data_IF_624658483292
#
_entry.id   IF_624658483292
#
_cell.length_a   1.000
_cell.length_b   1.000
_cell.length_c   1.000
_cell.angle_alpha   90.00
_cell.angle_beta   90.00
_cell.angle_gamma   90.00
#
_symmetry.space_group_name_H-M   'P 1'
#
loop_
_entity.id
_entity.type
_entity.pdbx_description
1 polymer ?
#
# COMPACT_ATOMS: atom_id res chain seq x y z
N UNK A 1 -5.77 6.90 -3.17
CA UNK A 1 -7.01 6.07 -3.31
C UNK A 1 -6.21 4.82 -3.77
N UNK A 2 -7.24 3.40 -3.81
CA UNK A 2 -6.12 2.16 -3.87
C UNK A 2 -6.45 2.16 -4.97
N UNK A 3 -5.57 2.19 -6.12
CA UNK A 3 -5.60 1.75 -7.68
C UNK A 3 -5.37 -0.04 -7.61
N UNK A 4 -5.20 -0.90 -7.12
CA UNK A 4 -4.98 -1.86 -7.50
C UNK A 4 -6.40 -2.94 -6.34
N UNK A 5 -7.64 -1.93 -6.15
CA UNK A 5 -8.71 -2.45 -6.19
C UNK A 5 -9.03 -3.58 -6.86
N UNK A 6 -9.34 -5.19 -6.58
CA UNK A 6 -9.88 -6.04 -7.39
C UNK A 6 -11.24 -5.72 -7.72
N UNK A 7 -11.81 -5.71 -9.03
CA UNK A 7 -13.31 -5.78 -9.16
C UNK A 7 -13.48 -6.93 -10.26
N UNK A 8 -14.25 -8.33 -10.26
CA UNK A 8 -14.67 -8.95 -10.85
C UNK A 8 -15.97 -9.79 -10.39
N UNK A 9 -15.82 -11.04 -10.98
CA UNK A 9 -17.20 -11.61 -10.66
C UNK A 9 -16.89 -12.20 -9.16
N UNK A 10 -16.71 -12.40 -8.72
CA UNK A 10 -15.75 -12.63 -7.15
C UNK A 10 -15.86 -11.77 -5.69
N UNK A 11 -15.66 -10.47 -6.51
CA UNK A 11 -15.30 -8.71 -5.75
C UNK A 11 -16.36 -7.97 -6.63
N UNK A 12 -17.21 -7.89 -6.12
CA UNK A 12 -17.93 -6.64 -6.26
C UNK A 12 -17.80 -4.92 -5.64
N UNK A 13 -17.99 -3.84 -6.11
CA UNK A 13 -17.57 -2.74 -5.57
C UNK A 13 -18.40 -2.49 -4.58
N UNK A 14 -17.46 -1.31 -4.06
CA UNK A 14 -18.41 -0.96 -2.69
C UNK A 14 -18.74 0.40 -2.55
N UNK A 15 -20.12 0.61 -2.32
CA UNK A 15 -20.41 1.66 -1.81
C UNK A 15 -19.96 3.48 -1.36
N UNK A 16 -19.10 2.71 -0.40
CA UNK A 16 -17.74 3.23 0.13
C UNK A 16 -16.84 4.27 -0.81
N UNK A 17 -16.40 2.98 -1.31
CA UNK A 17 -15.66 3.36 -2.69
C UNK A 17 -16.21 4.63 -3.64
N UNK A 18 -17.32 4.17 -4.20
CA UNK A 18 -17.94 4.91 -5.00
C UNK A 18 -18.24 6.58 -4.54
N UNK A 19 -18.17 6.48 -3.34
CA UNK A 19 -18.42 8.02 -2.65
C UNK A 19 -17.38 8.38 -2.89
N UNK A 20 -15.78 8.14 -3.11
CA UNK A 20 -14.59 8.52 -2.77
C UNK A 20 -13.79 9.02 -4.41
N UNK A 21 -14.40 8.29 -5.55
CA UNK A 21 -14.11 8.50 -6.73
C UNK A 21 -14.26 9.94 -7.18
N UNK A 22 -12.83 10.33 -7.67
CA UNK A 22 -12.87 11.69 -8.23
C UNK A 22 -13.10 11.85 -9.45
N UNK A 23 -13.89 11.79 -10.19
CA UNK A 23 -14.45 11.78 -12.14
C UNK A 23 -14.24 13.06 -12.37
N UNK A 24 -13.58 13.22 -13.83
CA UNK A 24 -13.84 13.96 -14.68
C UNK A 24 -14.68 13.89 -15.78
N UNK A 25 -14.64 14.87 -16.45
CA UNK A 25 -15.14 14.47 -17.93
C UNK A 25 -14.70 15.07 -18.81
N UNK A 26 -14.38 14.02 -19.35
CA UNK A 26 -14.02 14.31 -20.82
C UNK A 26 -14.57 13.59 -22.08
N UNK A 27 -14.07 13.38 -23.24
CA UNK A 27 -15.14 13.10 -24.95
C UNK A 27 -14.00 11.18 -25.22
N UNK A 28 -15.11 11.10 -25.63
CA UNK A 28 -15.35 9.48 -26.20
C UNK A 28 -14.85 9.27 -27.74
N UNK A 29 -14.71 8.79 -28.36
CA UNK A 29 -14.49 8.70 -29.81
C UNK A 29 -16.06 9.29 -30.42
N UNK A 30 -17.11 8.82 -30.30
CA UNK A 30 -18.05 9.80 -31.03
C UNK A 30 -18.24 11.64 -30.57
N UNK A 31 -17.28 11.68 -29.92
CA UNK A 31 -17.24 12.99 -29.37
C UNK A 31 -18.48 13.69 -28.03
N UNK A 32 -18.87 12.35 -27.11
CA UNK A 32 -19.91 12.68 -26.04
C UNK A 32 -19.26 12.29 -24.99
N UNK A 33 -20.03 12.96 -23.96
CA UNK A 33 -19.26 13.10 -22.28
C UNK A 33 -18.90 11.90 -22.10
N UNK A 34 -17.95 11.79 -21.50
CA UNK A 34 -17.73 10.06 -20.49
C UNK A 34 -16.58 10.93 -19.52
N UNK A 35 -16.79 9.70 -18.18
CA UNK A 35 -16.16 10.41 -16.88
C UNK A 35 -14.96 9.03 -16.92
N UNK A 36 -14.20 9.42 -16.65
CA UNK A 36 -12.72 8.91 -15.86
C UNK A 36 -12.23 9.85 -14.46
N UNK A 37 -11.66 8.29 -13.87
CA UNK A 37 -11.06 9.19 -12.68
C UNK A 37 -10.06 9.72 -13.25
N UNK A 38 -9.38 11.42 -12.12
CA UNK A 38 -8.96 11.74 -12.54
C UNK A 38 -7.21 11.92 -13.06
N UNK A 39 -6.86 10.97 -11.69
CA UNK A 39 -5.03 10.28 -12.25
C UNK A 39 -4.95 9.57 -13.14
N UNK A 40 -5.99 8.79 -13.44
CA UNK A 40 -5.88 7.94 -14.53
C UNK A 40 -6.15 8.25 -16.11
N UNK A 41 -7.10 9.32 -16.13
CA UNK A 41 -7.00 10.42 -17.04
C UNK A 41 -5.23 11.11 -17.37
N UNK A 42 -4.88 11.64 -16.43
CA UNK A 42 -3.61 12.04 -16.30
C UNK A 42 -2.68 10.92 -17.30
N UNK A 43 -2.99 9.99 -16.55
CA UNK A 43 -1.97 9.12 -17.21
C UNK A 43 -2.52 8.35 -18.65
N UNK A 44 -3.29 8.47 -19.10
CA UNK A 44 -4.18 8.22 -20.54
C UNK A 44 -3.67 9.21 -21.47
N UNK A 45 -3.10 10.59 -20.98
CA UNK A 45 -3.15 11.81 -21.59
C UNK A 45 -1.42 11.48 -21.91
N UNK A 46 -0.60 11.13 -20.95
CA UNK A 46 0.93 10.68 -21.01
C UNK A 46 1.03 9.96 -22.26
N UNK A 47 -0.09 8.98 -22.27
CA UNK A 47 0.34 7.34 -22.87
C UNK A 47 -0.24 7.80 -24.11
N UNK A 48 -1.60 8.68 -24.53
CA UNK A 48 -1.92 8.90 -25.51
C UNK A 48 -0.51 10.29 -26.58
N UNK A 49 -0.24 11.05 -25.63
CA UNK A 49 0.53 11.41 -26.28
C UNK A 49 2.09 11.17 -26.95
N UNK A 50 2.63 10.14 -26.06
CA UNK A 50 3.58 9.25 -26.32
C UNK A 50 3.41 8.40 -27.43
N UNK A 51 2.11 7.61 -27.60
CA UNK A 51 1.81 7.12 -29.04
C UNK A 51 1.58 7.68 -30.11
N UNK A 52 1.07 8.81 -29.78
CA UNK A 52 1.06 9.90 -31.12
C UNK A 52 2.45 10.18 -31.57
N UNK A 53 3.96 10.48 -30.90
CA UNK A 53 5.09 10.37 -31.05
C UNK A 53 5.41 9.23 -31.95
N UNK A 54 4.89 8.11 -32.29
CA UNK A 54 5.44 6.81 -32.70
C UNK A 54 4.06 6.53 -33.92
N UNK A 55 3.34 7.66 -34.35
CA UNK A 55 2.14 7.63 -35.58
C UNK A 55 1.10 6.40 -34.82
N UNK A 56 0.60 6.48 -33.76
CA UNK A 56 -0.55 6.04 -33.13
C UNK A 56 -0.88 6.99 -32.23
N UNK A 57 -2.30 6.51 -33.03
CA UNK A 57 -3.58 7.21 -32.66
C UNK A 57 -4.54 6.35 -31.72
N UNK A 58 -4.71 7.07 -30.65
CA UNK A 58 -5.32 5.98 -30.11
C UNK A 58 -6.83 7.16 -29.53
N UNK A 59 -8.09 6.92 -29.14
CA UNK A 59 -9.29 7.08 -28.65
C UNK A 59 -9.93 6.87 -27.30
N UNK A 60 -10.49 7.33 -26.49
CA UNK A 60 -11.37 6.80 -25.50
C UNK A 60 -12.69 5.96 -26.03
N UNK A 61 -12.90 5.01 -25.85
CA UNK A 61 -14.44 4.18 -26.57
C UNK A 61 -15.23 4.16 -25.34
N UNK A 62 -14.53 3.74 -23.95
CA UNK A 62 -15.73 3.50 -22.86
C UNK A 62 -14.64 3.97 -21.53
N UNK A 63 -15.19 4.31 -20.77
CA UNK A 63 -14.07 4.69 -19.42
C UNK A 63 -15.38 4.29 -18.44
N UNK A 64 -15.38 5.43 -17.35
CA UNK A 64 -16.60 4.94 -15.75
C UNK A 64 -17.96 4.66 -16.86
N UNK A 65 -18.45 3.55 -16.21
CA UNK A 65 -20.27 3.49 -15.98
C UNK A 65 -20.45 3.25 -14.83
N UNK A 66 -21.53 3.72 -14.41
CA UNK A 66 -22.63 3.60 -13.45
C UNK A 66 -23.17 2.18 -13.07
N UNK A 67 -23.61 2.11 -12.36
CA UNK A 67 -24.43 0.14 -11.76
C UNK A 67 -25.77 0.54 -12.53
N UNK A 68 -26.29 1.43 -12.81
CA UNK A 68 -27.43 1.69 -13.71
C UNK A 68 -27.07 1.57 -15.19
N UNK A 69 -26.39 2.13 -15.75
CA UNK A 69 -25.70 1.61 -16.93
C UNK A 69 -25.33 0.45 -17.30
N UNK A 70 -25.07 -0.36 -16.36
CA UNK A 70 -24.50 -1.79 -16.27
C UNK A 70 -25.59 -2.10 -16.28
N UNK A 71 -26.61 -2.38 -15.75
CA UNK A 71 -27.72 -3.10 -15.98
C UNK A 71 -28.57 -3.04 -17.15
N UNK A 72 -28.57 -1.76 -17.49
CA UNK A 72 -29.11 -1.15 -19.06
C UNK A 72 -28.27 -1.77 -20.11
N UNK A 73 -27.60 -1.73 -19.77
CA UNK A 73 -26.49 -3.20 -21.28
C UNK A 73 -26.09 -4.13 -21.09
N UNK A 74 -26.68 -5.02 -19.59
CA UNK A 74 -26.79 -5.99 -19.55
C UNK A 74 -28.40 -6.61 -19.76
N UNK A 75 -29.36 -6.21 -19.98
CA UNK A 75 -30.71 -6.05 -20.25
C UNK A 75 -30.25 -6.26 -22.08
N UNK A 76 -29.70 -5.50 -22.45
CA UNK A 76 -29.56 -5.23 -23.86
C UNK A 76 -29.05 -5.90 -24.61
N UNK A 77 -28.13 -6.80 -23.96
CA UNK A 77 -26.86 -7.53 -24.47
C UNK A 77 -27.95 -8.89 -24.26
N UNK A 78 -29.03 -9.37 -23.18
CA UNK A 78 -29.69 -10.56 -23.16
C UNK A 78 -30.66 -10.84 -23.96
N UNK A 79 -31.32 -9.52 -24.51
CA UNK A 79 -32.31 -9.16 -25.25
C UNK A 79 -31.43 -9.92 -26.82
N UNK A 80 -30.54 -8.77 -26.95
CA UNK A 80 -29.85 -9.21 -28.28
C UNK A 80 -28.86 -10.54 -28.70
N UNK A 81 -28.45 -11.13 -27.88
CA UNK A 81 -27.70 -12.00 -27.62
C UNK A 81 -28.04 -13.20 -26.83
N UNK A 82 -28.77 -13.11 -26.12
CA UNK A 82 -28.99 -14.56 -25.40
C UNK A 82 -28.37 -14.60 -23.53
N UNK A 83 -28.67 -15.12 -22.74
CA UNK A 83 -27.90 -15.43 -21.82
C UNK A 83 -26.16 -15.67 -21.72
N UNK A 84 -26.38 -16.84 -22.55
CA UNK A 84 -24.96 -17.13 -22.24
C UNK A 84 -23.69 -16.53 -22.54
N UNK A 85 -24.10 -15.86 -24.21
CA UNK A 85 -23.09 -14.96 -24.60
C UNK A 85 -22.60 -13.91 -23.45
N UNK A 86 -23.90 -13.36 -23.49
CA UNK A 86 -23.87 -12.09 -22.58
C UNK A 86 -23.33 -12.41 -20.66
N UNK A 87 -23.08 -13.56 -20.36
CA UNK A 87 -22.50 -14.25 -19.07
C UNK A 87 -20.79 -14.27 -18.73
N UNK A 88 -20.44 -14.26 -20.66
CA UNK A 88 -19.02 -14.57 -21.17
C UNK A 88 -18.52 -12.92 -21.36
N UNK A 89 -19.23 -12.17 -21.89
CA UNK A 89 -18.51 -11.26 -22.09
C UNK A 89 -19.05 -9.52 -21.45
N UNK A 90 -20.40 -9.47 -20.45
CA UNK A 90 -20.63 -8.39 -20.12
C UNK A 90 -20.98 -9.08 -18.52
N UNK A 91 -20.24 -8.20 -17.94
CA UNK A 91 -19.95 -8.33 -16.31
C UNK A 91 -21.45 -7.68 -15.75
N UNK A 92 -22.03 -8.76 -14.26
CA UNK A 92 -22.88 -8.44 -13.72
C UNK A 92 -22.55 -7.22 -12.85
N UNK A 93 -24.27 -6.27 -12.38
CA UNK A 93 -23.92 -5.06 -12.04
C UNK A 93 -22.91 -5.50 -10.43
N UNK A 94 -21.73 -4.24 -10.62
CA UNK A 94 -21.60 -4.37 -9.50
C UNK A 94 -19.74 -4.98 -9.59
N UNK A 95 -19.51 -5.56 -10.35
CA UNK A 95 -18.50 -6.76 -10.70
C UNK A 95 -17.67 -6.48 -12.17
N UNK A 96 -18.04 -4.99 -13.02
CA UNK A 96 -17.40 -4.40 -13.81
C UNK A 96 -16.32 -3.54 -13.12
N UNK A 97 -15.12 -3.42 -13.93
CA UNK A 97 -13.51 -2.82 -13.50
C UNK A 97 -14.31 -0.86 -14.07
N UNK A 98 -15.10 -0.93 -14.33
CA UNK A 98 -15.98 0.56 -15.28
C UNK A 98 -16.43 1.41 -14.31
N UNK A 99 -17.15 0.83 -13.06
CA UNK A 99 -17.54 1.04 -11.65
C UNK A 99 -16.25 2.38 -11.18
N UNK A 100 -15.33 1.26 -11.34
CA UNK A 100 -14.04 2.22 -10.57
C UNK A 100 -13.38 3.60 -10.96
N UNK A 101 -13.74 4.34 -12.64
CA UNK A 101 -12.92 4.68 -13.43
C UNK A 101 -11.51 4.50 -13.42
N UNK A 102 -11.31 3.24 -13.48
CA UNK A 102 -9.99 3.33 -13.50
C UNK A 102 -9.68 1.84 -14.55
N UNK A 103 -10.69 2.27 -15.47
CA UNK A 103 -10.64 0.90 -17.09
C UNK A 103 -11.13 2.15 -17.69
N UNK A 104 -10.18 1.61 -19.18
CA UNK A 104 -10.53 2.40 -20.43
C UNK A 104 -10.61 1.39 -21.35
N UNK A 105 -11.15 1.88 -22.42
CA UNK A 105 -11.43 0.73 -23.35
C UNK A 105 -11.21 1.85 -24.45
N UNK A 106 -9.97 1.38 -25.57
CA UNK A 106 -9.27 2.16 -26.07
C UNK A 106 -9.74 1.75 -27.64
N UNK A 107 -9.99 2.82 -28.53
CA UNK A 107 -10.03 2.58 -29.90
C UNK A 107 -8.99 3.03 -30.82
N UNK A 108 -8.13 2.42 -31.50
CA UNK A 108 -7.30 2.97 -32.68
C UNK A 108 -7.71 4.01 -33.68
N UNK A 109 -7.12 5.15 -34.01
CA UNK A 109 -7.14 5.47 -35.05
C UNK A 109 -6.89 5.92 -36.26
N UNK A 110 -7.04 5.01 -37.24
CA UNK A 110 -6.16 5.17 -38.53
C UNK A 110 -6.61 5.99 -39.77
N UNK A 111 -5.86 6.85 -40.85
CA UNK A 111 -6.53 7.99 -41.03
C UNK A 111 -7.45 8.54 -40.96
N UNK A 112 -7.80 9.07 -39.38
CA UNK A 112 -8.61 9.83 -39.40
C UNK A 112 -9.90 9.16 -39.14
N UNK A 113 -10.02 7.47 -38.49
CA UNK A 113 -11.30 6.97 -38.67
C UNK A 113 -10.92 5.84 -37.31
N UNK A 114 -11.73 5.18 -36.87
CA UNK A 114 -12.12 4.42 -36.27
C UNK A 114 -11.79 3.30 -36.64
N UNK A 115 -10.63 2.59 -36.71
CA UNK A 115 -10.26 0.97 -36.92
C UNK A 115 -11.14 0.10 -36.21
N UNK A 116 -12.40 -0.78 -37.21
CA UNK A 116 -13.17 -1.89 -36.78
C UNK A 116 -12.39 -2.72 -35.73
N UNK A 117 -13.02 -3.49 -34.82
CA UNK A 117 -12.30 -4.71 -33.83
C UNK A 117 -11.92 -6.12 -34.86
N UNK A 118 -11.35 -6.49 -34.80
CA UNK A 118 -10.70 -6.95 -35.25
C UNK A 118 -9.80 -7.74 -35.30
N UNK A 119 -9.71 -9.58 -34.73
CA UNK A 119 -8.18 -10.29 -34.38
C UNK A 119 -8.02 -10.70 -35.97
N UNK A 120 -8.91 -10.47 -36.91
CA UNK A 120 -7.82 -11.29 -37.78
C UNK A 120 -7.47 -9.81 -38.52
N UNK A 121 -7.29 -8.53 -38.63
CA UNK A 121 -7.08 -7.14 -38.74
C UNK A 121 -5.33 -7.51 -38.51
N UNK A 122 -4.69 -7.63 -39.22
CA UNK A 122 -3.04 -7.39 -38.46
C UNK A 122 -2.52 -6.06 -38.29
N UNK A 123 -3.32 -5.13 -38.76
CA UNK A 123 -2.88 -3.42 -38.13
C UNK A 123 -3.13 -3.66 -36.54
N UNK A 124 -4.67 -3.89 -35.95
CA UNK A 124 -5.24 -4.03 -35.11
C UNK A 124 -4.20 -4.78 -34.13
N UNK A 125 -4.22 -6.16 -34.76
CA UNK A 125 -3.54 -6.93 -33.59
C UNK A 125 -2.09 -5.96 -33.86
N UNK A 126 -1.42 -5.99 -34.41
CA UNK A 126 0.10 -5.46 -34.37
C UNK A 126 0.25 -4.45 -33.69
N UNK A 127 -0.44 -3.71 -33.84
CA UNK A 127 -0.86 -1.83 -32.99
C UNK A 127 -0.65 -2.30 -31.41
N UNK A 128 -1.79 -2.86 -31.24
CA UNK A 128 -2.32 -3.37 -29.52
C UNK A 128 -0.79 -3.77 -28.75
N UNK A 129 0.03 -5.08 -29.28
CA UNK A 129 0.76 -5.79 -29.08
C UNK A 129 1.93 -4.27 -28.80
N UNK A 130 2.03 -3.21 -29.54
CA UNK A 130 3.05 -2.44 -29.36
C UNK A 130 2.44 -1.41 -27.91
N UNK A 131 1.06 -1.71 -27.98
CA UNK A 131 1.05 -0.28 -26.78
C UNK A 131 1.13 -1.25 -25.57
N UNK A 132 0.42 -2.62 -25.81
CA UNK A 132 0.49 -3.35 -24.39
C UNK A 132 2.46 -3.77 -23.88
N UNK A 133 2.89 -3.42 -24.81
CA UNK A 133 4.34 -3.59 -24.33
C UNK A 133 4.77 -2.34 -23.73
N UNK A 134 4.05 -1.36 -23.60
CA UNK A 134 4.40 0.46 -22.71
C UNK A 134 3.62 0.61 -21.82
N UNK A 135 2.71 0.36 -21.71
CA UNK A 135 1.10 0.30 -20.60
C UNK A 135 1.89 0.82 -19.17
N UNK A 136 2.84 -0.45 -18.97
CA UNK A 136 3.25 -0.31 -17.33
C UNK A 136 3.87 1.01 -17.23
N UNK A 137 4.76 1.58 -18.22
CA UNK A 137 5.22 2.64 -18.26
C UNK A 137 4.26 4.48 -17.42
N UNK A 138 3.38 4.10 -18.23
CA UNK A 138 2.12 4.95 -17.62
C UNK A 138 1.27 4.82 -16.55
N UNK A 139 1.78 3.51 -15.99
CA UNK A 139 0.86 2.80 -15.10
C UNK A 139 -0.02 1.89 -15.01
N UNK A 140 -0.60 1.21 -16.61
CA UNK A 140 -1.50 0.96 -16.81
C UNK A 140 -1.24 -0.48 -16.94
N UNK A 141 -1.92 -1.77 -16.93
CA UNK A 141 -1.97 -2.94 -17.18
C UNK A 141 -2.81 -2.99 -18.14
N UNK A 142 -2.67 -4.58 -19.23
CA UNK A 142 -3.16 -4.80 -19.82
C UNK A 142 -4.41 -5.90 -19.13
N UNK A 143 -5.92 -5.74 -18.90
CA UNK A 143 -6.35 -6.59 -17.77
C UNK A 143 -6.87 -7.59 -17.76
N UNK A 144 -7.46 -7.99 -19.28
CA UNK A 144 -7.76 -9.31 -19.65
C UNK A 144 -6.72 -9.84 -20.82
N UNK A 145 -5.11 -10.50 -20.57
CA UNK A 145 -4.48 -10.77 -21.12
C UNK A 145 -4.74 -12.37 -22.00
N UNK A 146 -4.68 -12.72 -23.16
CA UNK A 146 -4.85 -13.94 -24.02
C UNK A 146 -3.88 -14.94 -22.96
N UNK A 147 -4.89 -15.96 -22.61
CA UNK A 147 -3.86 -17.21 -22.15
C UNK A 147 -4.11 -17.13 -20.85
N UNK A 148 -4.91 -16.40 -19.85
CA UNK A 148 -5.47 -15.95 -18.66
C UNK A 148 -6.78 -16.02 -18.41
N UNK A 149 -7.65 -16.11 -19.15
CA UNK A 149 -9.00 -16.48 -18.83
C UNK A 149 -9.34 -16.94 -17.70
N UNK A 150 -8.96 -18.36 -17.33
CA UNK A 150 -9.22 -18.87 -16.30
C UNK A 150 -8.84 -18.55 -14.94
N UNK A 151 -7.89 -17.33 -14.80
CA UNK A 151 -7.31 -16.03 -13.87
C UNK A 151 -8.58 -15.32 -13.57
N UNK A 152 -8.67 -14.45 -14.87
CA UNK A 152 -9.66 -13.40 -14.81
C UNK A 152 -11.17 -13.26 -14.49
N UNK A 153 -11.38 -14.70 -15.28
CA UNK A 153 -12.94 -15.14 -15.57
C UNK A 153 -13.72 -14.44 -16.84
N UNK A 154 -12.46 -13.62 -17.78
CA UNK A 154 -12.79 -13.14 -18.85
C UNK A 154 -12.34 -12.93 -19.98
N UNK A 155 -12.79 -13.05 -21.21
CA UNK A 155 -12.49 -13.31 -22.50
C UNK A 155 -11.19 -12.33 -22.23
N UNK A 156 -9.93 -12.73 -23.71
CA UNK A 156 -8.63 -11.71 -23.98
C UNK A 156 -9.41 -10.18 -24.41
N UNK A 157 -9.55 -9.07 -23.77
CA UNK A 157 -9.92 -8.21 -24.72
C UNK A 157 -8.73 -7.03 -24.88
N UNK A 158 -7.82 -6.86 -25.98
CA UNK A 158 -6.76 -6.27 -26.04
C UNK A 158 -7.19 -4.38 -25.97
N UNK A 159 -8.36 -4.24 -26.00
CA UNK A 159 -8.49 -2.32 -25.89
C UNK A 159 -8.91 -1.79 -24.12
N UNK A 160 -9.07 -3.50 -23.24
CA UNK A 160 -9.48 -3.18 -21.95
C UNK A 160 -8.31 -2.79 -21.21
N UNK A 161 -7.56 -1.45 -21.14
CA UNK A 161 -6.42 -1.04 -19.79
C UNK A 161 -6.92 -0.69 -18.51
N UNK A 162 -6.25 -1.41 -17.83
CA UNK A 162 -6.73 -0.99 -16.19
C UNK A 162 -5.27 0.07 -15.46
N UNK A 163 -5.73 1.11 -14.98
CA UNK A 163 -4.95 1.85 -14.76
C UNK A 163 -4.66 1.27 -12.75
N UNK A 164 -3.41 1.26 -12.99
CA UNK A 164 -2.83 0.77 -11.35
C UNK A 164 -1.87 1.25 -10.44
N UNK A 165 -1.33 2.52 -11.01
CA UNK A 165 -0.12 3.44 -11.06
C UNK A 165 1.24 2.64 -11.16
N UNK A 166 2.28 3.35 -11.43
CA UNK A 166 3.58 2.92 -12.82
C UNK A 166 3.87 1.83 -11.65
N UNK A 167 4.13 1.54 -10.16
CA UNK A 167 5.15 1.05 -9.56
C UNK A 167 4.37 -0.48 -9.57
N UNK A 168 2.83 -0.84 -9.10
CA UNK A 168 2.39 -2.10 -9.39
C UNK A 168 2.29 -2.47 -11.29
N UNK A 169 2.02 -1.60 -12.21
CA UNK A 169 1.76 -2.02 -13.93
C UNK A 169 3.51 -2.60 -14.03
N UNK A 170 4.65 -2.16 -13.41
CA UNK A 170 5.54 -2.82 -13.20
C UNK A 170 5.86 -4.35 -13.27
N UNK A 171 5.69 -4.21 -12.14
CA UNK A 171 6.01 -5.80 -11.27
C UNK A 171 5.06 -6.72 -12.34
N UNK A 172 3.69 -5.97 -12.35
CA UNK A 172 3.15 -7.18 -12.89
C UNK A 172 3.19 -7.13 -14.25
N UNK A 173 4.16 -6.30 -15.27
CA UNK A 173 4.56 -6.12 -16.30
C UNK A 173 5.98 -7.55 -16.39
N UNK A 174 6.92 -7.02 -15.53
CA UNK A 174 8.07 -7.75 -15.48
C UNK A 174 7.65 -9.18 -15.23
N UNK A 175 6.68 -9.41 -14.19
CA UNK A 175 6.27 -10.53 -13.58
C UNK A 175 5.08 -11.77 -14.50
N UNK A 176 4.64 -11.15 -15.63
CA UNK A 176 3.81 -11.88 -16.42
C UNK A 176 2.46 -11.90 -15.40
N UNK A 177 2.34 -11.06 -14.59
CA UNK A 177 0.74 -11.36 -13.97
C UNK A 177 -0.25 -10.96 -14.07
N UNK A 178 -1.45 -10.94 -13.81
CA UNK A 178 -3.01 -10.47 -14.09
C UNK A 178 -2.71 -9.92 -12.86
N UNK A 179 -3.64 -8.78 -12.37
CA UNK A 179 -4.18 -8.15 -11.08
C UNK A 179 -4.35 -9.32 -10.07
N UNK A 180 -4.97 -10.24 -10.32
CA UNK A 180 -5.41 -11.40 -9.29
C UNK A 180 -4.13 -12.08 -9.04
N UNK A 181 -3.34 -12.28 -10.05
CA UNK A 181 -1.80 -13.14 -9.08
C UNK A 181 -0.76 -12.19 -8.95
N UNK A 182 -1.02 -11.00 -8.70
CA UNK A 182 -0.43 -9.91 -8.25
C UNK A 182 -0.39 -9.61 -6.58
N UNK A 183 -2.12 -9.56 -6.74
CA UNK A 183 -2.62 -9.22 -4.97
C UNK A 183 -2.55 -10.76 -4.34
N UNK A 184 -2.25 -12.17 -5.13
CA UNK A 184 -2.41 -13.35 -3.93
C UNK A 184 -0.81 -13.71 -4.10
N UNK A 185 0.28 -13.24 -4.96
CA UNK A 185 1.60 -13.70 -5.37
C UNK A 185 2.24 -13.02 -4.56
N UNK A 186 2.28 -11.34 -4.98
CA UNK A 186 3.21 -10.37 -4.42
C UNK A 186 3.93 -10.97 -2.85
N UNK A 187 5.23 -10.99 -2.57
CA UNK A 187 5.21 -11.31 -1.78
C UNK A 187 6.97 -10.09 -1.35
N UNK A 188 7.32 -9.95 -0.09
CA UNK A 188 8.86 -8.55 0.05
C UNK A 188 8.50 -8.51 1.58
N UNK A 189 10.17 -7.91 1.59
CA UNK A 189 10.58 -7.19 2.47
C UNK A 189 11.19 -6.14 2.28
N UNK A 190 10.24 -4.72 3.07
CA UNK A 190 11.07 -3.34 2.83
C UNK A 190 11.37 -3.11 4.23
N UNK A 191 12.37 -2.28 3.88
CA UNK A 191 13.17 -1.46 4.68
C UNK A 191 12.91 -0.22 4.67
N UNK A 192 11.63 0.69 5.93
CA UNK A 192 11.35 2.21 6.22
C UNK A 192 12.15 2.51 6.82
N UNK A 193 12.81 3.46 6.27
CA UNK A 193 12.83 4.66 7.52
C UNK A 193 11.34 5.29 8.08
N UNK A 194 11.04 5.32 9.11
CA UNK A 194 10.16 5.31 10.15
C UNK A 194 10.34 6.74 10.25
N UNK A 195 9.53 7.53 9.97
CA UNK A 195 9.67 9.36 10.44
C UNK A 195 9.07 9.24 12.15
N UNK A 196 9.40 10.28 12.78
CA UNK A 196 9.26 10.79 13.56
C UNK A 196 7.53 11.38 13.86
N UNK A 197 6.76 10.92 14.59
CA UNK A 197 5.01 11.35 14.84
C UNK A 197 3.99 10.52 14.39
N UNK A 198 4.40 9.33 13.89
CA UNK A 198 3.59 8.53 13.15
C UNK A 198 3.67 6.87 13.56
N UNK A 199 2.52 6.20 14.01
CA UNK A 199 3.08 5.11 14.29
C UNK A 199 3.29 3.51 13.70
N UNK A 200 4.14 2.93 14.09
CA UNK A 200 4.42 1.82 13.10
C UNK A 200 2.92 0.92 12.42
N UNK A 201 2.08 1.00 13.25
CA UNK A 201 1.06 0.77 12.42
C UNK A 201 0.20 1.37 11.02
N UNK A 202 0.55 2.83 11.37
CA UNK A 202 0.38 4.16 10.00
C UNK A 202 1.10 3.61 9.04
N UNK A 203 2.54 3.26 9.41
CA UNK A 203 2.96 2.77 8.13
C UNK A 203 2.74 1.18 7.48
N UNK A 204 2.71 0.35 8.38
CA UNK A 204 1.31 -0.73 7.58
C UNK A 204 0.63 -0.37 6.86
N UNK A 205 -0.33 0.60 7.29
CA UNK A 205 -1.70 0.90 6.67
C UNK A 205 -0.93 2.09 5.40
N UNK A 206 -0.25 2.30 5.62
CA UNK A 206 0.10 3.39 4.11
C UNK A 206 0.67 2.66 2.53
N UNK A 207 1.46 1.53 3.65
CA UNK A 207 1.94 0.44 2.65
C UNK A 207 0.78 -0.68 2.04
N UNK A 208 0.00 -0.64 2.60
CA UNK A 208 -1.46 -1.38 2.99
C UNK A 208 -1.89 -1.12 1.22
N UNK A 209 -1.92 0.33 1.66
CA UNK A 209 -3.00 1.54 0.75
C UNK A 209 -2.55 1.51 -0.59
N UNK A 210 -1.44 1.68 -0.60
CA UNK A 210 -0.17 1.54 -1.97
C UNK A 210 0.24 0.62 -2.73
N UNK A 211 0.33 -0.26 -2.32
CA UNK A 211 0.43 -2.06 -2.55
C UNK A 211 -1.01 -2.70 -3.14
N UNK A 212 -1.81 -1.91 -2.17
CA UNK A 212 -3.20 -3.15 -2.50
C UNK A 212 -3.42 -4.06 -1.60
N UNK A 213 -2.21 -4.26 -0.85
CA UNK A 213 -2.44 -6.16 0.16
C UNK A 213 -2.54 -5.71 1.38
N UNK A 214 -3.55 -6.64 1.52
CA UNK A 214 -3.50 -6.61 2.77
C UNK A 214 -3.07 -7.29 3.94
N UNK A 215 -2.08 -7.89 3.49
CA UNK A 215 -1.50 -9.24 4.39
C UNK A 215 -0.04 -8.58 4.28
N UNK A 216 0.48 -7.71 5.34
CA UNK A 216 1.44 -6.83 6.29
C UNK A 216 1.93 -7.10 7.39
N UNK A 217 2.94 -6.94 8.13
CA UNK A 217 3.41 -7.02 8.93
C UNK A 217 4.40 -6.31 9.28
N UNK A 218 5.10 -6.20 10.35
CA UNK A 218 6.46 -5.12 10.50
C UNK A 218 7.13 -6.46 11.68
N UNK A 219 8.87 -6.49 11.80
CA UNK A 219 9.57 -6.98 12.67
C UNK A 219 9.69 -6.47 14.05
N UNK A 220 9.26 -5.17 14.41
CA UNK A 220 9.19 -4.87 15.79
C UNK A 220 8.74 -3.36 15.66
N UNK A 221 7.97 -3.12 16.83
CA UNK A 221 7.26 -2.11 16.84
C UNK A 221 8.31 -0.81 17.15
N UNK A 222 8.19 0.62 16.15
CA UNK A 222 8.98 1.45 16.72
C UNK A 222 7.67 2.16 17.45
N UNK A 223 8.27 3.48 18.52
CA UNK A 223 7.46 4.37 19.48
C UNK A 223 7.00 5.11 18.14
N UNK A 224 6.04 6.58 18.84
CA UNK A 224 5.68 7.42 17.91
C UNK A 224 6.87 8.17 17.54
N UNK A 225 7.44 8.54 18.67
CA UNK A 225 8.73 9.52 18.95
C UNK A 225 9.81 9.29 18.46
N UNK A 226 9.88 7.95 17.85
CA UNK A 226 10.81 7.13 17.65
C UNK A 226 11.06 7.29 16.29
N UNK A 227 12.64 7.12 15.25
CA UNK A 227 12.53 7.34 13.87
C UNK A 227 13.75 6.27 13.45
N UNK A 228 13.80 6.17 12.32
CA UNK A 228 14.67 4.53 11.77
C UNK A 228 14.39 3.53 11.33
N UNK A 229 15.18 2.38 11.27
CA UNK A 229 14.58 1.38 10.58
C UNK A 229 13.54 0.62 11.48
N UNK A 230 12.40 0.44 10.27
CA UNK A 230 10.96 -0.78 10.26
C UNK A 230 11.33 -1.39 9.49
N UNK A 231 11.64 -2.87 9.41
CA UNK A 231 11.18 -3.96 8.68
C UNK A 231 10.21 -4.41 8.69
N UNK A 232 9.45 -4.53 7.33
CA UNK A 232 8.07 -4.48 6.88
C UNK A 232 7.69 -5.72 6.08
N UNK A 233 7.20 -6.50 6.40
CA UNK A 233 6.50 -7.88 5.63
C UNK A 233 5.65 -7.68 4.90
N UNK A 234 5.38 -8.11 3.14
CA UNK A 234 4.06 -8.29 2.69
C UNK A 234 4.05 -9.57 2.50
N UNK A 235 2.56 -9.97 1.95
CA UNK A 235 2.51 -11.37 1.76
C UNK A 235 2.83 -12.61 2.38
N UNK A 236 3.32 -13.67 1.60
CA UNK A 236 3.57 -14.67 2.39
C UNK A 236 4.87 -14.62 3.31
N UNK A 237 6.19 -13.51 2.97
CA UNK A 237 6.87 -13.09 3.91
C UNK A 237 6.69 -12.70 5.14
N UNK A 238 5.30 -12.34 5.69
CA UNK A 238 4.75 -12.51 7.26
C UNK A 238 5.28 -13.84 7.84
N UNK A 239 5.64 -14.54 7.15
CA UNK A 239 5.72 -16.32 7.54
C UNK A 239 6.98 -16.32 8.50
N UNK A 240 7.60 -15.15 8.13
CA UNK A 240 9.37 -15.67 7.96
C UNK A 240 9.70 -14.18 9.12
N UNK A 241 8.44 -12.99 9.32
CA UNK A 241 8.38 -12.00 10.22
C UNK A 241 9.79 -12.38 11.08
N UNK A 242 9.17 -13.29 12.35
CA UNK A 242 10.03 -13.79 13.63
C UNK A 242 11.60 -13.83 12.94
N UNK A 243 12.39 -14.37 11.96
CA UNK A 243 12.96 -14.98 11.48
C UNK A 243 14.11 -13.15 11.45
N UNK A 244 13.62 -12.61 10.68
CA UNK A 244 14.22 -10.72 10.27
C UNK A 244 13.68 -10.21 11.75
N UNK A 245 13.29 -10.89 12.55
CA UNK A 245 13.57 -9.66 14.01
C UNK A 245 15.27 -10.00 14.66
N UNK A 246 15.85 -9.09 14.28
CA UNK A 246 17.34 -9.05 15.12
C UNK A 246 17.24 -9.49 16.55
N UNK A 247 18.34 -10.32 16.91
CA UNK A 247 18.40 -10.47 18.18
C UNK A 247 18.79 -9.40 18.89
N UNK A 248 19.59 -8.35 18.74
CA UNK A 248 20.12 -7.25 18.71
C UNK A 248 19.43 -5.90 18.33
N UNK A 249 19.22 -4.82 19.16
CA UNK A 249 19.08 -3.76 18.07
C UNK A 249 19.73 -2.50 18.59
N UNK A 250 20.15 -1.65 17.87
CA UNK A 250 21.23 -0.36 18.03
C UNK A 250 20.00 0.92 17.77
N UNK A 251 20.06 1.62 19.05
CA UNK A 251 19.56 2.69 19.70
C UNK A 251 20.29 3.79 19.92
N UNK A 252 19.75 5.22 19.59
CA UNK A 252 20.56 6.55 19.68
C UNK A 252 19.19 6.92 20.93
N UNK A 253 19.72 7.47 21.82
CA UNK A 253 17.98 8.08 22.75
C UNK A 253 18.99 9.23 23.30
N UNK A 254 18.51 10.62 23.50
CA UNK A 254 18.52 11.79 24.12
C UNK A 254 17.82 11.45 25.89
N UNK A 255 18.41 11.52 26.77
CA UNK A 255 17.56 11.56 28.06
C UNK A 255 17.85 13.13 28.78
N UNK A 256 16.91 13.46 29.44
CA UNK A 256 16.68 15.14 30.20
C UNK A 256 16.98 14.49 32.03
N UNK A 257 17.86 15.02 32.56
CA UNK A 257 17.97 14.72 33.42
C UNK A 257 17.37 15.72 34.68
N UNK A 258 17.19 15.08 35.79
CA UNK A 258 16.10 15.86 36.96
C UNK A 258 14.76 15.71 36.84
N UNK A 259 14.18 15.28 35.64
CA UNK A 259 12.75 15.14 35.42
C UNK A 259 12.53 13.99 35.74
N UNK A 260 11.34 13.49 36.21
CA UNK A 260 10.25 11.84 35.79
C UNK A 260 9.07 11.97 35.47
N UNK A 261 8.70 11.34 34.48
CA UNK A 261 7.54 11.44 33.83
C UNK A 261 6.73 10.21 33.90
N UNK A 262 5.83 9.96 33.69
CA UNK A 262 4.72 8.79 34.07
C UNK A 262 4.88 7.83 32.90
N UNK A 263 5.44 8.15 31.71
CA UNK A 263 5.48 7.05 30.40
C UNK A 263 6.95 7.07 30.31
N UNK A 264 7.52 7.66 31.36
CA UNK A 264 9.44 7.25 30.99
C UNK A 264 9.55 8.24 29.69
N UNK A 265 9.06 8.90 29.12
CA UNK A 265 9.34 9.65 27.72
C UNK A 265 9.02 11.34 27.98
N UNK A 266 9.42 11.96 26.98
CA UNK A 266 8.78 13.58 27.05
C UNK A 266 7.62 13.88 27.15
N UNK A 267 6.28 12.89 26.28
CA UNK A 267 5.53 13.27 26.64
C UNK A 267 4.67 13.06 27.82
N UNK A 268 4.78 12.54 28.68
CA UNK A 268 4.37 11.99 30.01
C UNK A 268 4.34 13.51 30.86
N UNK A 269 3.46 12.94 31.47
CA UNK A 269 2.92 14.26 33.07
C UNK A 269 4.63 14.11 33.66
N UNK A 270 4.89 15.12 34.16
CA UNK A 270 5.66 15.77 35.09
C UNK A 270 5.32 14.81 36.60
N UNK A 271 6.21 13.66 37.30
CA UNK A 271 5.59 13.40 38.00
C UNK A 271 6.84 13.77 39.29
N UNK A 272 8.06 13.96 39.04
CA UNK A 272 8.83 14.38 39.91
C UNK A 272 9.64 15.06 39.60
N UNK A 273 10.43 16.18 40.12
CA UNK A 273 11.78 16.66 39.53
C UNK A 273 12.76 16.68 41.04
N UNK A 274 13.90 16.77 40.37
CA UNK A 274 15.28 16.67 41.28
C UNK A 274 16.40 17.75 40.57
N UNK A 275 17.23 17.97 41.48
CA UNK A 275 18.36 19.22 41.02
C UNK A 275 19.41 18.19 40.48
N UNK A 276 20.40 18.53 39.52
CA UNK A 276 21.46 17.58 38.98
C UNK A 276 22.10 17.97 39.49
N UNK A 277 23.27 17.17 40.27
CA UNK A 277 24.61 17.34 40.75
C UNK A 277 25.25 18.00 39.86
N UNK A 278 26.06 18.92 40.31
CA UNK A 278 27.42 19.16 39.44
C UNK A 278 28.26 19.04 39.05
N UNK A 279 28.71 17.79 39.73
CA UNK A 279 29.51 16.71 39.84
C UNK A 279 28.89 15.28 39.60
N UNK A 280 28.24 15.06 38.63
CA UNK A 280 27.83 14.11 38.37
C UNK A 280 28.43 13.10 37.20
N UNK A 281 29.05 12.34 37.58
CA UNK A 281 30.33 11.53 36.16
C UNK A 281 28.99 10.84 35.30
N UNK A 282 28.14 11.24 34.18
CA UNK A 282 27.36 10.84 33.23
C UNK A 282 27.98 9.40 32.53
N UNK A 283 29.13 9.56 31.83
CA UNK A 283 30.14 8.28 31.53
C UNK A 283 30.18 7.39 32.25
N UNK A 284 30.49 7.25 33.70
CA UNK A 284 30.25 5.97 34.71
C UNK A 284 29.22 5.40 34.49
N UNK A 285 28.26 6.63 34.88
CA UNK A 285 26.41 6.17 35.02
C UNK A 285 26.15 5.49 33.89
N UNK A 286 26.27 6.07 32.56
CA UNK A 286 25.95 5.28 31.31
C UNK A 286 26.68 4.27 31.22
N UNK A 287 28.05 3.69 31.33
CA UNK A 287 28.74 2.66 31.13
C UNK A 287 28.37 1.18 32.38
N UNK A 288 27.67 1.85 33.62
CA UNK A 288 26.86 0.98 34.49
C UNK A 288 25.79 -0.20 34.20
N UNK A 289 25.45 0.29 33.45
CA UNK A 289 24.39 -0.12 32.01
C UNK A 289 24.37 -1.15 31.28
N UNK A 290 26.13 -1.13 31.17
CA UNK A 290 26.64 -2.45 30.45
C UNK A 290 26.57 -3.64 30.75
N UNK A 291 25.25 -4.76 30.68
CA UNK A 291 25.35 -5.93 31.54
C UNK A 291 24.13 -6.65 30.78
N UNK A 292 23.71 -7.52 31.69
CA UNK A 292 22.63 -8.28 31.82
C UNK A 292 21.68 -8.22 32.53
N UNK A 293 20.52 -7.86 33.24
CA UNK A 293 19.78 -7.45 33.91
C UNK A 293 17.81 -8.09 33.79
N UNK A 294 17.26 -8.08 34.63
CA UNK A 294 16.09 -8.03 35.05
C UNK A 294 15.19 -6.66 34.80
N UNK A 295 14.93 -6.35 33.63
CA UNK A 295 14.24 -4.90 33.77
C UNK A 295 12.25 -5.47 33.89
N UNK A 296 11.97 -4.11 35.00
CA UNK A 296 10.46 -4.36 34.96
C UNK A 296 9.99 -3.83 33.50
N UNK A 297 9.13 -4.11 32.78
CA UNK A 297 8.53 -4.07 31.34
C UNK A 297 7.48 -2.53 31.66
N UNK A 298 7.87 -1.79 30.91
CA UNK A 298 6.65 -0.42 31.40
C UNK A 298 5.65 -0.63 31.02
N UNK A 299 5.21 -0.28 31.93
CA UNK A 299 2.99 -0.13 31.85
C UNK A 299 2.57 0.21 30.43
N UNK A 300 3.80 1.53 30.30
CA UNK A 300 2.85 1.73 28.79
C UNK A 300 3.66 1.09 27.57
N UNK A 301 3.54 -0.13 27.27
CA UNK A 301 3.89 -1.27 26.42
C UNK A 301 2.84 -1.96 25.87
N UNK A 302 3.05 -2.70 24.65
CA UNK A 302 2.03 -3.59 24.04
C UNK A 302 2.33 -5.20 24.69
N UNK A 303 3.28 -4.89 25.44
CA UNK A 303 3.24 -6.50 26.23
C UNK A 303 1.68 -6.62 26.96
N UNK A 304 1.31 -7.91 26.63
CA UNK A 304 0.04 -8.90 26.81
C UNK A 304 0.54 -9.42 28.46
N UNK A 305 -0.50 -8.82 29.46
CA UNK A 305 -0.97 -9.70 30.97
C UNK A 305 -2.37 -10.06 30.53
N UNK A 306 -2.35 -11.23 31.18
CA UNK A 306 -4.31 -12.09 31.09
C UNK A 306 -4.73 -11.80 29.56
N UNK A 307 -4.15 -11.56 28.46
CA UNK A 307 -4.54 -11.07 27.34
C UNK A 307 -5.24 -9.55 26.84
N UNK A 308 -4.80 -9.10 27.27
CA UNK A 308 -5.05 -7.39 27.38
C UNK A 308 -3.56 -6.86 27.74
N UNK A 309 -3.42 -5.58 26.85
CA UNK A 309 -2.08 -4.75 26.66
C UNK A 309 -1.80 -3.68 28.07
N UNK A 310 -0.56 -3.80 28.28
CA UNK A 310 -0.18 -3.45 29.38
C UNK A 310 -0.38 -1.55 29.47
N UNK A 311 -0.43 -1.14 28.41
CA UNK A 311 -0.96 0.11 28.15
C UNK A 311 -2.83 0.30 28.43
N UNK A 312 -3.21 -0.55 27.99
CA UNK A 312 -4.68 -0.30 28.18
C UNK A 312 -4.99 -0.57 29.71
N UNK A 313 -4.34 -1.03 30.74
CA UNK A 313 -4.67 -1.50 32.56
C UNK A 313 -3.96 0.08 32.43
N UNK A 314 -3.08 1.15 31.72
CA UNK A 314 -2.78 2.12 32.17
C UNK A 314 -3.69 3.34 31.99
N UNK A 315 -4.00 3.02 31.00
CA UNK A 315 -5.28 3.88 30.45
C UNK A 315 -6.74 3.70 31.41
N UNK A 316 -6.77 2.99 32.00
CA UNK A 316 -7.95 1.90 32.16
C UNK A 316 -7.97 2.22 33.97
N UNK A 317 -7.06 2.57 34.35
CA UNK A 317 -6.72 3.23 36.13
C UNK A 317 -6.59 1.44 36.93
N UNK A 318 -6.51 0.57 35.61
CA UNK A 318 -6.13 -0.89 36.34
C UNK A 318 -5.13 -1.70 37.01
N UNK A 319 -4.97 -2.16 38.32
CA UNK A 319 -3.79 -2.67 38.83
C UNK A 319 -3.58 -3.99 37.81
N UNK A 320 -2.13 -4.19 37.79
CA UNK A 320 -1.71 -5.21 37.11
C UNK A 320 0.06 -5.16 37.73
N UNK A 321 0.25 -6.47 38.19
CA UNK A 321 1.67 -7.21 38.47
C UNK A 321 2.06 -7.12 36.85
N UNK A 322 3.53 -6.28 36.66
CA UNK A 322 4.45 -5.84 35.55
C UNK A 322 5.55 -6.88 35.94
N UNK A 323 5.08 -7.53 34.53
CA UNK A 323 6.64 -9.29 34.11
C UNK A 323 7.44 -8.60 33.96
N UNK A 324 8.44 -9.13 34.15
CA UNK A 324 10.09 -8.75 34.27
C UNK A 324 10.76 -9.33 32.66
N UNK A 325 11.64 -8.83 32.25
CA UNK A 325 11.64 -9.74 31.07
C UNK A 325 13.30 -9.09 31.18
N UNK A 326 14.45 -10.17 30.80
CA UNK A 326 16.07 -10.26 31.25
C UNK A 326 16.57 -8.97 29.65
N UNK A 327 17.18 -8.53 30.07
CA UNK A 327 17.78 -7.38 28.90
C UNK A 327 19.31 -7.62 29.01
N UNK A 328 20.03 -7.63 27.68
CA UNK A 328 21.09 -7.58 27.83
C UNK A 328 21.67 -6.40 27.10
N UNK A 329 22.23 -5.38 27.51
CA UNK A 329 22.79 -4.00 27.12
C UNK A 329 24.79 -4.52 26.58
N UNK A 330 24.63 -4.75 25.22
CA UNK A 330 26.11 -5.57 24.69
C UNK A 330 27.17 -4.67 24.74
N UNK A 331 26.45 -3.43 24.23
CA UNK A 331 27.18 -2.08 23.82
C UNK A 331 26.46 -0.76 24.55
N UNK A 332 27.17 0.30 25.17
CA UNK A 332 26.78 1.81 25.29
C UNK A 332 27.70 2.65 24.97
N UNK A 333 27.41 3.54 24.29
CA UNK A 333 28.60 4.87 24.47
C UNK A 333 27.65 6.12 24.48
N UNK A 334 28.39 7.03 25.52
CA UNK A 334 28.20 7.86 25.86
C UNK A 334 28.44 8.92 24.56
N UNK A 335 27.70 9.64 23.39
CA UNK A 335 28.02 10.44 22.69
C UNK A 335 28.01 12.15 22.56
N UNK A 336 27.22 12.39 23.67
CA UNK A 336 26.96 14.07 24.08
C UNK A 336 26.88 14.14 24.93
N UNK A 337 27.33 15.25 25.92
CA UNK A 337 26.74 15.57 27.30
C UNK A 337 26.38 17.30 27.21
N UNK A 338 25.15 17.92 27.56
CA UNK A 338 25.13 18.95 27.71
C UNK A 338 24.62 19.62 28.96
N UNK A 339 24.67 20.29 29.81
CA UNK A 339 24.41 20.41 31.12
C UNK A 339 23.35 20.06 32.42
N UNK A 340 22.01 19.53 31.61
CA UNK A 340 21.19 18.55 31.97
C UNK A 340 20.50 17.66 31.20
N UNK A 341 21.45 17.48 29.74
CA UNK A 341 20.78 16.41 29.29
C UNK A 341 22.33 15.65 28.37
N UNK A 342 22.19 14.45 28.15
CA UNK A 342 23.26 13.42 27.62
C UNK A 342 22.44 12.50 25.95
N UNK A 343 23.24 12.20 25.08
CA UNK A 343 22.34 11.23 24.07
C UNK A 343 23.73 10.12 24.63
N UNK A 344 23.34 9.17 24.14
CA UNK A 344 23.87 7.97 23.89
C UNK A 344 23.50 7.06 23.15
N UNK A 345 24.25 6.00 22.42
CA UNK A 345 24.19 4.93 21.33
C UNK A 345 24.19 3.55 22.21
N UNK A 346 23.18 2.82 22.69
CA UNK A 346 23.30 1.29 22.77
C UNK A 346 23.30 0.19 21.86
N UNK A 347 23.37 -1.31 22.03
CA UNK A 347 23.23 -2.34 21.01
C UNK A 347 22.94 -3.07 22.23
N UNK A 348 21.15 -2.97 22.52
CA UNK A 348 20.69 -4.22 22.81
C UNK A 348 19.48 -4.99 22.67
N UNK A 349 19.49 -6.35 23.45
CA UNK A 349 18.71 -7.22 23.34
C UNK A 349 16.84 -6.90 23.39
#
# INVERSE_FOLDING_TARGET
>A
MNYAILINKNNKIKNNYLNRINLITTKDQDNEDVLVEEETYKAYLELQAFLKEQNIDIVIDSAYRSLEHQEELLNEFREKYGEEYTAKYVAPVGTSEHHTGLAIDLSLVVDGKILEDSMENEIYVNTYKKIHNILHNFGFILRYPQGKEEITGYSYEPWHIRYVGKFISRIIYEKNYTLEEYLTNFTGVLVINKQKGVTSFDVVNEISHLFGIKRIGHTGTLDPLAEGVLVVTIGQATKIAELLTAEYKEYEAGVLLGVETDTLDITGKTLNTKIVPVNLDIKQAVNSFKKTYLQEVPIYSAVKVNGKKLYEYARNNEKVELPKKEVTIKEIELLSTDKNTFKFKCLVS
#
